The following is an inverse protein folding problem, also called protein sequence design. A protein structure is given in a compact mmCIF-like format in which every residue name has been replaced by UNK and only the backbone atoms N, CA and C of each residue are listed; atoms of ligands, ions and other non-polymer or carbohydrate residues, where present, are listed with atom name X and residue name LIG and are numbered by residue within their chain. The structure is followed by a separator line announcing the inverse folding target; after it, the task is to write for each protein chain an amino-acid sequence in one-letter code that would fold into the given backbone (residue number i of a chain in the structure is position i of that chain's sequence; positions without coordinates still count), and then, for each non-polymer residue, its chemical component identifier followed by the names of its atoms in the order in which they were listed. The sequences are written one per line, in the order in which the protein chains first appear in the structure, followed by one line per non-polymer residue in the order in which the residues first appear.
data_IF_174563538974
#
_entry.id   IF_174563538974
#
_cell.length_a   1.000
_cell.length_b   1.000
_cell.length_c   1.000
_cell.angle_alpha   90.00
_cell.angle_beta   90.00
_cell.angle_gamma   90.00
#
_symmetry.space_group_name_H-M   'P 1'
#
loop_
_entity.id
_entity.type
_entity.pdbx_description
1 polymer ?
#
# COMPACT_ATOMS: atom_id res chain seq x y z
N UNK A 1 9.22 10.59 -31.77
CA UNK A 1 8.09 10.69 -30.63
C UNK A 1 8.86 10.51 -29.53
N UNK A 2 7.81 11.80 -28.15
CA UNK A 2 9.03 12.60 -27.71
C UNK A 2 9.23 11.66 -26.16
N UNK A 3 10.58 11.16 -25.87
CA UNK A 3 10.81 10.73 -24.59
C UNK A 3 11.13 11.64 -23.70
N UNK A 4 10.76 12.79 -23.73
CA UNK A 4 10.70 13.62 -22.58
C UNK A 4 9.25 13.29 -21.10
N UNK A 5 8.06 12.33 -21.73
CA UNK A 5 7.22 12.25 -21.13
C UNK A 5 7.49 10.93 -20.13
N UNK A 6 8.41 9.92 -20.36
CA UNK A 6 8.66 9.19 -19.19
C UNK A 6 9.05 9.01 -18.07
N UNK A 7 9.66 9.90 -18.09
CA UNK A 7 10.09 10.59 -16.37
C UNK A 7 9.49 10.75 -15.54
N UNK A 8 8.82 11.79 -16.53
CA UNK A 8 7.27 12.20 -15.38
C UNK A 8 6.20 11.81 -14.99
N UNK A 9 6.20 10.47 -16.33
CA UNK A 9 5.44 9.43 -15.62
C UNK A 9 5.55 8.32 -14.08
N UNK A 10 6.61 7.89 -14.46
CA UNK A 10 7.26 7.43 -13.07
C UNK A 10 7.18 7.93 -12.03
N UNK A 11 7.46 9.27 -11.92
CA UNK A 11 7.55 10.35 -10.61
C UNK A 11 5.98 10.16 -10.59
N UNK A 12 4.79 10.24 -11.07
CA UNK A 12 3.64 10.18 -10.65
C UNK A 12 3.09 8.87 -9.91
N UNK A 13 3.89 7.70 -10.59
CA UNK A 13 3.59 6.43 -9.76
C UNK A 13 4.24 6.90 -8.59
N UNK A 14 5.34 7.06 -8.50
CA UNK A 14 6.38 7.52 -7.82
C UNK A 14 5.76 7.58 -6.06
N UNK A 15 4.88 9.08 -6.25
CA UNK A 15 4.04 9.79 -5.35
C UNK A 15 2.84 9.29 -5.08
N UNK A 16 2.01 8.50 -5.88
CA UNK A 16 1.13 7.46 -5.63
C UNK A 16 1.58 6.55 -4.38
N UNK A 17 2.50 6.18 -4.75
CA UNK A 17 3.24 4.87 -3.81
C UNK A 17 2.99 5.28 -2.36
N UNK A 18 4.09 6.54 -2.32
CA UNK A 18 4.24 7.18 -1.56
C UNK A 18 3.10 6.99 -0.32
N UNK A 19 2.05 8.21 -1.31
CA UNK A 19 0.53 8.68 -0.71
C UNK A 19 0.09 7.45 0.00
N UNK A 20 0.24 6.06 -0.92
CA UNK A 20 -0.44 4.72 -0.15
C UNK A 20 0.29 4.01 1.03
N UNK A 21 1.35 4.72 1.10
CA UNK A 21 2.51 3.61 2.24
C UNK A 21 1.71 5.04 3.38
N UNK A 22 1.28 6.16 3.17
CA UNK A 22 1.43 7.05 4.48
C UNK A 22 0.07 6.81 4.62
N UNK A 23 -1.19 6.65 3.59
CA UNK A 23 -2.27 5.91 4.11
C UNK A 23 -2.28 4.60 5.62
N UNK A 24 -1.30 3.93 5.28
CA UNK A 24 -1.01 2.84 6.16
C UNK A 24 -1.58 3.18 7.64
N UNK A 25 -0.64 4.41 8.16
CA UNK A 25 -0.51 4.86 9.78
C UNK A 25 -2.07 5.25 9.28
N UNK A 26 -2.99 5.89 8.63
CA UNK A 26 -4.51 6.42 9.40
C UNK A 26 -5.46 4.79 9.01
N UNK A 27 -5.05 4.04 8.66
CA UNK A 27 -5.68 3.31 8.40
C UNK A 27 -5.66 2.08 9.79
N UNK A 28 -4.38 1.96 10.38
CA UNK A 28 -3.73 1.09 11.26
C UNK A 28 -4.48 1.92 12.75
N UNK A 29 -4.52 3.31 12.43
CA UNK A 29 -5.16 3.91 13.80
C UNK A 29 -6.53 3.73 13.96
N UNK A 30 -7.45 3.63 12.38
CA UNK A 30 -8.72 3.98 12.38
C UNK A 30 -9.36 2.63 13.36
N UNK A 31 -8.45 1.13 12.53
CA UNK A 31 -8.53 -0.16 13.41
C UNK A 31 -8.99 0.02 14.68
N UNK A 32 -7.79 1.04 15.80
CA UNK A 32 -7.85 0.60 17.07
C UNK A 32 -9.62 1.16 17.57
N UNK A 33 -10.51 2.34 16.66
CA UNK A 33 -11.51 2.53 17.44
C UNK A 33 -12.56 2.47 16.30
N UNK A 34 -12.50 1.04 15.85
CA UNK A 34 -13.65 0.94 15.24
C UNK A 34 -15.03 0.34 16.40
N UNK A 35 -16.30 0.77 15.72
CA UNK A 35 -17.81 0.43 16.65
C UNK A 35 -17.90 -1.25 16.19
N UNK A 36 -17.44 -1.77 14.96
CA UNK A 36 -17.63 -2.94 14.74
C UNK A 36 -16.68 -3.99 15.14
N UNK A 37 -16.49 -5.18 15.62
CA UNK A 37 -15.59 -6.43 15.70
C UNK A 37 -14.55 -5.80 14.64
N UNK A 38 -13.10 -5.97 15.64
CA UNK A 38 -11.85 -5.63 15.45
C UNK A 38 -11.17 -6.60 15.03
N UNK A 39 -10.25 -6.84 13.82
CA UNK A 39 -9.30 -8.05 13.55
C UNK A 39 -8.23 -7.86 14.35
N UNK A 40 -8.11 -6.98 15.12
CA UNK A 40 -7.18 -7.17 16.40
C UNK A 40 -7.73 -6.99 17.70
N UNK A 41 -6.74 -7.74 18.39
CA UNK A 41 -7.19 -8.00 20.07
C UNK A 41 -7.34 -7.06 21.50
N UNK A 42 -6.75 -5.89 20.54
CA UNK A 42 -6.88 -4.50 21.25
C UNK A 42 -7.72 -3.72 20.72
N UNK A 43 -8.35 -2.50 21.24
CA UNK A 43 -9.18 -1.53 21.10
C UNK A 43 -9.28 -0.62 21.98
N UNK A 44 -9.43 1.12 21.60
CA UNK A 44 -9.50 1.90 22.19
C UNK A 44 -11.30 2.05 22.78
N UNK A 45 -11.19 2.29 24.42
CA UNK A 45 -12.62 2.58 24.38
C UNK A 45 -13.54 3.47 23.86
N UNK A 46 -13.05 4.63 23.20
CA UNK A 46 -13.56 5.46 22.20
C UNK A 46 -13.29 5.20 20.89
N UNK A 47 -14.99 4.33 20.82
CA UNK A 47 -15.38 3.98 18.87
C UNK A 47 -16.14 5.52 18.19
N UNK A 48 -15.61 5.00 16.64
CA UNK A 48 -16.40 5.75 15.95
C UNK A 48 -16.93 5.31 14.77
N UNK A 49 -18.18 5.64 14.46
CA UNK A 49 -17.89 5.06 12.89
C UNK A 49 -17.01 5.65 11.37
N UNK A 50 -16.82 7.07 12.03
CA UNK A 50 -15.86 7.36 11.07
C UNK A 50 -14.67 6.44 10.51
N UNK A 51 -14.00 5.75 11.86
CA UNK A 51 -13.14 4.94 11.82
C UNK A 51 -13.89 3.91 11.07
N UNK A 52 -14.60 3.42 11.07
CA UNK A 52 -15.20 2.11 10.35
C UNK A 52 -14.88 2.62 8.65
N UNK A 53 -15.86 3.58 8.00
CA UNK A 53 -15.61 4.43 6.99
C UNK A 53 -14.36 4.80 6.61
N UNK A 54 -13.26 5.33 7.09
CA UNK A 54 -11.64 5.42 6.71
C UNK A 54 -11.57 3.85 6.62
N UNK A 55 -11.69 2.88 7.52
CA UNK A 55 -11.28 1.61 7.37
C UNK A 55 -11.36 0.86 5.93
N UNK A 56 -12.74 1.13 5.72
CA UNK A 56 -13.15 0.27 4.88
C UNK A 56 -12.94 0.99 3.04
N UNK A 57 -12.60 2.63 3.31
CA UNK A 57 -12.44 3.00 1.94
C UNK A 57 -11.09 2.82 1.38
N UNK A 58 -10.24 3.06 2.57
CA UNK A 58 -8.66 3.05 2.22
C UNK A 58 -8.08 1.69 1.68
N UNK A 59 -8.82 0.44 2.41
CA UNK A 59 -8.66 -0.48 2.28
C UNK A 59 -9.01 -0.79 0.67
N UNK A 60 -10.30 -0.26 0.60
CA UNK A 60 -10.50 -1.10 -0.88
C UNK A 60 -10.22 -0.77 -2.22
N UNK A 61 -8.86 0.46 -1.75
CA UNK A 61 -8.11 1.07 -3.13
C UNK A 61 -6.60 0.87 -2.63
N UNK A 62 -5.93 0.67 -1.53
CA UNK A 62 -4.66 0.99 -1.00
C UNK A 62 -4.00 0.01 -1.55
N UNK A 63 -4.55 -1.06 -1.15
CA UNK A 63 -3.86 -2.40 -1.69
C UNK A 63 -3.55 -3.04 -3.06
N UNK A 64 -4.78 -3.25 -3.79
CA UNK A 64 -5.12 -2.78 -4.97
C UNK A 64 -4.38 -2.20 -6.04
N UNK A 65 -4.21 -0.97 -5.24
CA UNK A 65 -3.34 0.42 -5.93
C UNK A 65 -1.68 -0.34 -5.97
N UNK A 66 -1.15 -0.88 -4.98
CA UNK A 66 0.02 -1.43 -4.78
C UNK A 66 0.45 -2.46 -5.35
N UNK A 67 -0.29 -3.09 -5.50
CA UNK A 67 -0.06 -4.44 -6.06
C UNK A 67 0.05 -4.24 -7.65
N UNK A 68 -0.90 -3.37 -8.56
CA UNK A 68 -0.68 -2.95 -9.60
C UNK A 68 0.69 -2.37 -9.67
N UNK A 69 1.23 -1.77 -8.94
CA UNK A 69 2.75 -0.92 -9.13
C UNK A 69 3.60 -1.27 -9.21
N UNK A 70 3.58 -2.76 -8.01
CA UNK A 70 4.67 -3.43 -8.24
C UNK A 70 4.69 -4.56 -9.70
N UNK A 71 3.06 -4.96 -10.23
CA UNK A 71 3.70 -5.33 -11.09
C UNK A 71 4.37 -4.53 -12.11
N UNK A 72 3.39 -3.62 -12.35
CA UNK A 72 4.32 -2.69 -13.16
C UNK A 72 5.83 -2.57 -13.22
N UNK A 73 5.72 -1.91 -12.10
CA UNK A 73 7.85 -1.67 -11.67
C UNK A 73 8.81 -2.93 -11.68
N UNK A 74 7.84 -3.98 -11.53
CA UNK A 74 8.35 -5.86 -11.60
C UNK A 74 8.68 -5.59 -13.12
N UNK A 75 7.58 -5.60 -13.87
CA UNK A 75 8.01 -5.57 -15.72
C UNK A 75 8.67 -4.76 -15.95
N UNK A 76 8.80 -3.22 -15.53
CA UNK A 76 9.91 -2.58 -15.60
C UNK A 76 11.33 -2.64 -15.69
N UNK A 77 11.29 -3.53 -14.56
CA UNK A 77 12.90 -4.19 -14.01
C UNK A 77 13.22 -5.45 -14.59
N UNK A 78 11.87 -6.17 -15.31
CA UNK A 78 12.92 -7.40 -16.07
C UNK A 78 12.96 -6.50 -17.79
N UNK A 79 12.37 -5.33 -18.04
CA UNK A 79 12.95 -4.73 -19.39
C UNK A 79 13.93 -4.30 -19.06
N UNK A 80 14.65 -3.75 -18.07
CA UNK A 80 15.91 -3.23 -18.08
C UNK A 80 16.66 -4.06 -17.57
N UNK A 81 16.70 -5.04 -16.52
CA UNK A 81 17.63 -5.35 -16.32
C UNK A 81 17.63 -7.52 -16.32
N UNK A 82 16.78 -7.53 -17.31
CA UNK A 82 16.49 -9.14 -17.56
C UNK A 82 15.61 -10.04 -16.02
N UNK A 83 15.45 -10.46 -16.30
CA UNK A 83 15.09 -11.75 -15.06
C UNK A 83 15.27 -11.24 -14.13
N UNK A 84 16.67 -12.25 -14.01
CA UNK A 84 17.64 -12.49 -13.20
C UNK A 84 18.09 -11.16 -12.38
N UNK A 85 18.60 -10.06 -12.75
CA UNK A 85 18.57 -8.96 -12.65
C UNK A 85 17.49 -7.93 -11.87
N UNK A 86 16.23 -8.50 -12.29
CA UNK A 86 14.89 -7.94 -11.59
C UNK A 86 15.32 -8.97 -10.36
N UNK A 87 15.10 -10.45 -10.02
CA UNK A 87 14.94 -11.05 -8.97
C UNK A 87 16.01 -10.75 -7.76
N UNK A 88 16.88 -10.50 -8.36
CA UNK A 88 18.23 -10.21 -7.37
C UNK A 88 18.27 -8.98 -7.01
N UNK A 89 17.65 -7.84 -7.34
CA UNK A 89 16.93 -6.41 -7.00
C UNK A 89 16.11 -6.71 -6.19
N UNK A 90 15.26 -7.60 -6.08
CA UNK A 90 13.67 -7.56 -5.55
C UNK A 90 14.27 -8.34 -4.38
N UNK A 91 15.25 -9.41 -4.00
CA UNK A 91 15.67 -10.22 -3.23
C UNK A 91 16.55 -9.11 -2.07
N UNK A 92 16.86 -8.54 -2.55
CA UNK A 92 17.96 -7.24 -1.38
C UNK A 92 16.91 -5.83 -2.06
N UNK A 93 15.52 -5.88 -2.02
CA UNK A 93 14.90 -4.76 -1.52
C UNK A 93 13.74 -4.66 -0.47
N UNK A 94 13.28 -6.07 -0.98
CA UNK A 94 12.59 -6.97 0.09
C UNK A 94 12.73 -7.85 0.73
N UNK A 95 13.32 -9.54 0.42
CA UNK A 95 13.77 -10.25 1.45
C UNK A 95 14.74 -9.82 2.52
N UNK A 96 15.97 -9.22 1.71
CA UNK A 96 17.20 -8.46 2.98
C UNK A 96 16.30 -8.15 4.32
N UNK A 97 16.09 -6.68 3.24
CA UNK A 97 15.04 -5.85 4.38
C UNK A 97 13.84 -6.60 5.82
N UNK A 98 12.74 -7.43 4.80
CA UNK A 98 12.54 -8.30 5.62
C UNK A 98 12.76 -9.08 6.92
N UNK A 99 13.90 -9.92 6.25
CA UNK A 99 14.91 -10.88 7.09
C UNK A 99 15.64 -9.74 8.27
N UNK A 100 15.95 -9.04 7.83
CA UNK A 100 16.95 -8.03 8.74
C UNK A 100 15.71 -7.46 9.92
N UNK A 101 14.16 -7.04 9.52
CA UNK A 101 13.59 -6.04 10.18
C UNK A 101 12.34 -6.91 10.86
N UNK A 102 12.08 -7.62 10.56
CA UNK A 102 10.65 -8.45 10.57
C UNK A 102 11.39 -9.14 12.65
N UNK A 103 12.46 -9.68 12.38
CA UNK A 103 12.16 -10.33 14.07
C UNK A 103 12.34 -9.20 15.26
N UNK A 104 13.33 -8.24 14.97
CA UNK A 104 12.72 -7.20 16.24
C UNK A 104 11.48 -6.55 15.97
N UNK A 105 10.81 -6.10 14.98
CA UNK A 105 9.93 -5.61 14.75
C UNK A 105 8.57 -6.84 15.15
N UNK A 106 8.61 -8.00 14.94
CA UNK A 106 7.55 -9.12 15.48
C UNK A 106 7.60 -9.16 17.14
N UNK A 107 8.97 -9.00 17.58
CA UNK A 107 9.11 -9.17 19.17
C UNK A 107 8.24 -7.63 19.52
N UNK A 108 9.10 -6.52 19.42
CA UNK A 108 8.68 -5.14 19.84
C UNK A 108 6.93 -5.07 19.51
N UNK A 109 6.63 -5.12 17.98
CA UNK A 109 4.66 -5.09 18.51
C UNK A 109 4.34 -6.33 19.11
N UNK A 110 4.86 -7.47 19.48
CA UNK A 110 4.31 -8.36 20.29
C UNK A 110 3.89 -7.60 21.39
N UNK A 111 5.15 -7.38 22.11
CA UNK A 111 5.59 -6.89 23.84
C UNK A 111 4.17 -5.69 23.42
N UNK A 112 3.74 -4.67 22.63
CA UNK A 112 3.51 -3.13 22.84
C UNK A 112 1.85 -3.99 22.57
N UNK A 113 1.39 -5.02 21.78
CA UNK A 113 0.37 -6.11 21.77
C UNK A 113 -0.26 -6.14 23.37
N UNK A 114 0.53 -6.97 24.13
CA UNK A 114 -0.21 -7.69 24.90
C UNK A 114 -0.09 -6.35 25.94
N UNK A 115 1.05 -5.32 25.75
CA UNK A 115 0.22 -4.51 27.05
C UNK A 115 -0.78 -3.49 26.05
N UNK A 116 -1.32 -3.41 25.28
CA UNK A 116 -2.54 -2.75 24.87
C UNK A 116 -2.93 -3.98 25.03
N UNK A 117 -3.51 -5.27 24.73
CA UNK A 117 -4.54 -6.16 25.30
C UNK A 117 -5.00 -6.12 26.67
N UNK A 118 -4.03 -6.20 27.89
CA UNK A 118 -4.12 -5.76 29.32
C UNK A 118 -4.41 -4.51 29.11
N UNK A 119 -4.66 -3.71 28.77
CA UNK A 119 -4.81 -2.03 28.87
C UNK A 119 -6.60 -2.20 28.75
N UNK A 120 -6.34 -2.79 27.46
CA UNK A 120 -8.08 -3.10 27.37
C UNK A 120 -8.83 -4.13 27.70
N UNK A 121 -8.82 -4.93 28.72
CA UNK A 121 -9.15 -5.88 29.21
C UNK A 121 -9.60 -5.36 31.30
N UNK A 122 -8.30 -5.02 31.43
CA UNK A 122 -8.18 -4.61 32.91
C UNK A 122 -8.04 -3.17 33.44
N UNK A 123 -7.95 -2.04 31.90
CA UNK A 123 -7.87 -0.39 32.35
C UNK A 123 -6.46 -0.28 32.65
N UNK A 124 -5.44 -0.65 32.64
CA UNK A 124 -4.36 -0.71 33.32
C UNK A 124 -3.08 -1.19 32.35
N UNK A 125 -1.94 -0.36 32.07
CA UNK A 125 -1.14 -1.14 31.58
C UNK A 125 0.01 -2.72 32.32
N UNK A 126 -0.12 -3.28 31.39
CA UNK A 126 0.68 -4.70 32.16
C UNK A 126 0.55 -5.63 30.91
N UNK A 127 1.33 -6.85 31.16
CA UNK A 127 1.58 -7.74 30.24
C UNK A 127 1.17 -9.09 30.96
N UNK A 128 0.06 -9.86 30.75
CA UNK A 128 -0.16 -10.84 31.34
C UNK A 128 -0.49 -11.96 29.94
N UNK A 129 0.02 -13.06 29.87
CA UNK A 129 -0.11 -14.40 28.54
C UNK A 129 -1.15 -14.81 29.06
N UNK A 130 -2.08 -14.75 30.08
CA UNK A 130 -3.47 -15.82 29.69
C UNK A 130 -4.15 -14.49 28.82
N UNK A 131 -3.81 -13.13 28.83
CA UNK A 131 -5.15 -12.33 27.99
C UNK A 131 -4.60 -12.62 26.60
N UNK A 132 -3.65 -13.06 25.90
CA UNK A 132 -3.42 -13.51 24.71
C UNK A 132 -4.32 -14.52 24.00
N UNK A 133 -5.02 -13.41 23.04
CA UNK A 133 -6.58 -14.44 21.95
C UNK A 133 -6.47 -15.98 22.10
N UNK A 134 -7.20 -16.68 22.20
CA UNK A 134 -7.38 -17.90 21.91
C UNK A 134 -6.50 -18.25 20.72
N UNK A 135 -5.68 -18.49 19.95
CA UNK A 135 -5.57 -18.91 18.89
C UNK A 135 -6.89 -19.69 17.82
N UNK A 136 -6.47 -18.23 17.04
CA UNK A 136 -7.72 -19.06 15.85
C UNK A 136 -7.35 -20.70 15.63
N UNK A 137 -8.12 -21.58 15.66
CA UNK A 137 -7.93 -22.77 15.11
C UNK A 137 -6.69 -23.05 13.60
N UNK A 138 -5.72 -23.71 13.91
CA UNK A 138 -4.48 -23.45 12.79
C UNK A 138 -4.04 -22.24 12.86
N UNK A 139 -4.00 -21.45 13.14
CA UNK A 139 -3.20 -20.05 13.53
C UNK A 139 -1.72 -20.25 13.95
N UNK A 140 -0.24 -20.22 13.24
CA UNK A 140 0.38 -20.09 13.95
C UNK A 140 1.29 -19.28 14.92
N UNK A 141 1.36 -18.97 15.25
CA UNK A 141 2.17 -18.36 16.45
C UNK A 141 3.38 -16.73 16.08
N UNK A 142 3.87 -17.60 14.81
CA UNK A 142 4.48 -16.93 14.02
C UNK A 142 3.87 -16.18 12.63
N UNK A 143 3.62 -14.83 12.34
CA UNK A 143 3.23 -14.00 10.98
C UNK A 143 3.74 -13.20 11.13
N UNK A 144 3.69 -12.81 9.70
CA UNK A 144 4.41 -11.92 9.16
C UNK A 144 4.52 -10.45 9.20
N UNK A 145 2.58 -10.52 10.43
CA UNK A 145 2.78 -9.10 10.83
C UNK A 145 1.61 -8.37 9.38
N UNK A 146 2.25 -6.66 10.06
CA UNK A 146 1.73 -5.89 8.85
C UNK A 146 3.08 -5.89 7.87
N UNK A 147 3.81 -6.65 7.98
CA UNK A 147 4.35 -7.00 6.77
C UNK A 147 4.87 -8.09 6.00
N UNK A 148 3.14 -8.46 5.62
CA UNK A 148 2.93 -9.76 5.18
C UNK A 148 3.02 -8.74 3.34
N UNK A 149 3.04 -7.77 3.67
CA UNK A 149 3.04 -6.84 2.06
C UNK A 149 3.93 -7.62 1.26
N UNK A 150 5.50 -6.85 1.88
CA UNK A 150 6.86 -6.98 1.88
C UNK A 150 7.08 -8.57 1.38
N UNK A 151 6.56 -9.38 2.55
CA UNK A 151 6.52 -10.74 2.08
C UNK A 151 5.97 -11.27 0.41
N UNK A 152 4.97 -11.09 0.44
CA UNK A 152 3.84 -11.38 -0.73
C UNK A 152 4.38 -10.58 -2.26
N UNK A 153 5.24 -9.44 -1.91
CA UNK A 153 5.67 -8.73 -3.16
C UNK A 153 7.16 -9.39 -3.65
N UNK A 154 7.65 -10.25 -2.71
CA UNK A 154 8.79 -10.99 -2.67
C UNK A 154 8.41 -12.42 -3.67
N UNK A 155 7.49 -12.96 -3.01
CA UNK A 155 7.41 -14.11 -3.91
C UNK A 155 6.61 -14.07 -5.03
N UNK A 156 5.60 -12.72 -5.57
CA UNK A 156 5.16 -12.77 -6.46
C UNK A 156 6.21 -12.21 -7.54
N UNK A 157 7.64 -11.41 -7.28
CA UNK A 157 8.99 -11.17 -7.95
C UNK A 157 9.59 -12.50 -8.20
N UNK A 158 8.93 -13.71 -7.25
CA UNK A 158 9.55 -14.92 -7.94
C UNK A 158 9.11 -15.70 -8.46
N UNK A 159 7.34 -15.49 -8.71
CA UNK A 159 6.28 -16.35 -9.50
C UNK A 159 7.01 -15.06 -11.14
N UNK A 160 7.00 -13.65 -10.87
CA UNK A 160 7.06 -13.43 -12.33
C UNK A 160 8.48 -13.80 -12.94
N UNK A 161 9.69 -13.76 -12.23
CA UNK A 161 10.53 -14.68 -12.82
C UNK A 161 10.76 -15.85 -13.38
N UNK A 162 10.23 -16.65 -12.52
CA UNK A 162 9.78 -18.15 -12.78
C UNK A 162 8.89 -18.28 -14.36
N UNK A 163 8.02 -17.57 -14.15
CA UNK A 163 7.02 -16.63 -15.81
C UNK A 163 7.75 -16.23 -16.83
N UNK A 164 8.77 -15.56 -16.61
CA UNK A 164 9.73 -15.25 -17.53
C UNK A 164 10.44 -16.80 -18.29
N UNK A 165 11.28 -17.25 -17.71
CA UNK A 165 11.89 -18.65 -17.27
C UNK A 165 10.39 -19.30 -18.32
N UNK A 166 9.82 -19.55 -17.81
CA UNK A 166 8.32 -20.53 -18.75
C UNK A 166 7.98 -19.91 -19.31
N UNK A 167 8.10 -18.77 -20.16
CA UNK A 167 7.19 -18.77 -21.39
C UNK A 167 7.38 -18.77 -22.50
N UNK A 168 8.93 -19.12 -22.62
CA UNK A 168 9.76 -20.15 -23.61
C UNK A 168 9.02 -21.19 -24.44
N UNK A 169 7.87 -21.72 -23.11
CA UNK A 169 7.36 -23.38 -23.58
C UNK A 169 5.45 -22.76 -24.05
N UNK A 170 4.99 -21.66 -23.81
CA UNK A 170 3.93 -21.00 -24.10
C UNK A 170 4.05 -20.51 -25.40
N UNK A 171 3.25 -20.76 -26.28
CA UNK A 171 3.43 -19.96 -27.96
C UNK A 171 3.25 -18.86 -28.14
N UNK A 172 3.87 -17.69 -28.67
CA UNK A 172 3.48 -16.38 -29.06
C UNK A 172 2.56 -16.00 -29.18
N UNK A 173 1.32 -16.99 -29.67
CA UNK A 173 0.34 -16.67 -30.01
C UNK A 173 -0.73 -16.24 -28.64
N UNK A 174 -0.38 -17.26 -28.15
CA UNK A 174 -1.42 -17.16 -26.72
C UNK A 174 -1.10 -15.95 -25.69
N UNK A 175 0.39 -16.02 -25.41
CA UNK A 175 1.08 -14.75 -24.67
C UNK A 175 0.49 -13.00 -25.54
N UNK A 176 0.50 -13.52 -26.64
CA UNK A 176 -0.31 -11.92 -27.35
C UNK A 176 -2.29 -11.40 -27.02
N UNK A 177 -2.57 -12.99 -27.41
CA UNK A 177 -3.94 -13.18 -26.57
C UNK A 177 -4.19 -12.67 -25.46
N UNK A 178 -3.50 -12.83 -24.36
CA UNK A 178 -3.19 -12.64 -22.91
C UNK A 178 -3.67 -11.14 -23.08
N UNK A 179 -2.24 -10.83 -23.33
CA UNK A 179 -1.90 -9.26 -23.68
C UNK A 179 -2.81 -8.48 -24.21
N UNK A 180 -3.23 -8.75 -25.42
CA UNK A 180 -4.39 -8.01 -25.76
C UNK A 180 -5.57 -8.20 -24.71
N UNK A 181 -6.14 -9.38 -24.02
CA UNK A 181 -7.28 -9.01 -23.28
C UNK A 181 -7.10 -8.45 -21.95
N UNK A 182 -5.78 -8.30 -21.70
CA UNK A 182 -5.58 -7.29 -20.48
C UNK A 182 -5.66 -5.78 -21.41
N UNK A 183 -5.01 -5.56 -21.86
CA UNK A 183 -5.30 -4.29 -22.51
C UNK A 183 -6.59 -4.16 -22.88
N UNK A 184 -7.95 -4.79 -23.59
CA UNK A 184 -8.92 -4.67 -23.74
C UNK A 184 -9.99 -4.35 -22.65
N UNK A 185 -9.93 -5.24 -21.47
CA UNK A 185 -10.36 -4.99 -20.31
C UNK A 185 -9.61 -3.22 -19.43
N UNK A 186 -8.59 -2.78 -19.43
CA UNK A 186 -7.77 -1.56 -18.91
C UNK A 186 -8.64 -0.56 -20.17
N UNK A 187 -8.84 -1.21 -20.80
CA UNK A 187 -9.61 0.43 -22.21
C UNK A 187 -11.15 -0.43 -21.67
N UNK A 188 -11.95 -1.16 -21.90
CA UNK A 188 -13.55 -0.92 -21.58
C UNK A 188 -14.13 -0.37 -20.90
N UNK A 189 -15.56 -0.26 -20.45
CA UNK A 189 -15.87 0.13 -19.69
C UNK A 189 -16.17 -0.43 -18.86
N UNK A 190 -16.46 -1.61 -19.50
CA UNK A 190 -16.97 -2.95 -18.33
C UNK A 190 -15.99 -4.04 -18.32
N UNK A 191 -14.53 -3.38 -18.30
CA UNK A 191 -13.27 -4.13 -17.94
C UNK A 191 -13.04 -4.71 -16.63
N UNK A 192 -13.64 -3.39 -16.02
CA UNK A 192 -13.61 -4.13 -14.31
C UNK A 192 -14.31 -4.75 -14.17
N UNK A 193 -15.56 -5.24 -14.39
CA UNK A 193 -16.70 -5.97 -14.29
C UNK A 193 -16.13 -7.58 -14.20
N UNK A 194 -15.57 -7.88 -15.36
CA UNK A 194 -14.78 -8.87 -16.34
C UNK A 194 -13.64 -9.18 -14.74
N UNK A 195 -12.86 -8.35 -14.70
CA UNK A 195 -11.61 -8.30 -13.41
C UNK A 195 -12.75 -8.75 -11.88
N UNK A 196 -13.72 -7.77 -11.22
CA UNK A 196 -13.87 -7.96 -10.12
C UNK A 196 -14.51 -9.50 -10.04
N UNK A 197 -15.31 -10.43 -10.83
CA UNK A 197 -15.62 -11.86 -11.12
C UNK A 197 -14.91 -12.65 -10.40
N UNK A 198 -13.59 -12.70 -10.98
CA UNK A 198 -13.34 -13.89 -10.13
C UNK A 198 -12.85 -13.55 -8.52
N UNK A 199 -12.71 -12.14 -8.69
CA UNK A 199 -12.54 -11.59 -7.26
C UNK A 199 -13.57 -11.70 -6.22
N UNK A 200 -14.64 -11.91 -6.81
CA UNK A 200 -16.18 -11.86 -6.68
C UNK A 200 -16.28 -13.75 -5.82
N UNK A 201 -15.60 -14.39 -6.85
CA UNK A 201 -16.10 -15.74 -6.64
C UNK A 201 -15.49 -16.23 -5.38
N UNK A 202 -13.92 -15.78 -5.34
CA UNK A 202 -13.14 -15.86 -4.03
C UNK A 202 -13.49 -15.19 -2.76
N UNK A 203 -13.89 -14.17 -2.82
CA UNK A 203 -14.72 -13.69 -1.98
C UNK A 203 -15.50 -14.03 -1.26
N UNK A 204 -16.68 -14.62 -1.85
CA UNK A 204 -17.75 -15.18 -1.33
C UNK A 204 -17.52 -16.51 -0.77
N UNK A 205 -16.70 -17.30 -0.21
CA UNK A 205 -16.38 -18.53 0.29
C UNK A 205 -16.33 -17.68 1.77
N UNK A 206 -15.64 -16.20 1.49
CA UNK A 206 -15.60 -15.79 3.24
C UNK A 206 -16.60 -15.12 3.76
N UNK A 207 -17.12 -15.12 5.36
CA UNK A 207 -18.42 -14.78 6.10
C UNK A 207 -19.01 -13.40 5.59
N UNK A 208 -17.76 -12.03 5.37
CA UNK A 208 -18.41 -10.75 5.18
C UNK A 208 -18.19 -10.47 3.40
N UNK A 209 -17.97 -11.42 2.55
CA UNK A 209 -18.12 -11.23 1.58
C UNK A 209 -16.11 -10.85 1.06
N UNK A 210 -15.45 -10.56 1.93
CA UNK A 210 -14.34 -9.31 1.71
C UNK A 210 -12.98 -10.49 2.20
N UNK A 211 -12.06 -10.46 1.32
CA UNK A 211 -10.74 -11.65 1.56
C UNK A 211 -9.85 -10.65 2.29
N UNK A 212 -9.58 -10.47 3.71
CA UNK A 212 -8.93 -9.95 4.41
C UNK A 212 -7.18 -11.03 4.44
N UNK A 213 -6.56 -10.25 4.44
CA UNK A 213 -4.89 -10.86 4.78
C UNK A 213 -4.92 -11.35 5.85
N UNK A 214 -4.28 -12.52 6.42
CA UNK A 214 -4.18 -12.92 7.31
C UNK A 214 -2.92 -12.83 8.03
N UNK A 215 -1.78 -12.12 7.32
CA UNK A 215 -0.08 -11.87 7.55
C UNK A 215 0.33 -13.30 7.85
N UNK A 216 -0.53 -14.12 7.43
CA UNK A 216 -0.01 -15.95 7.08
C UNK A 216 2.06 -16.02 6.42
N UNK A 217 2.52 -16.61 6.77
CA UNK A 217 3.61 -17.07 6.34
C UNK A 217 3.22 -18.15 4.93
N UNK A 218 2.10 -18.78 4.93
CA UNK A 218 1.22 -19.46 3.87
C UNK A 218 -0.19 -18.57 3.66
N UNK A 219 0.16 -17.80 2.56
CA UNK A 219 -1.73 -16.80 2.72
C UNK A 219 -2.49 -17.55 1.95
N UNK A 220 -3.54 -17.95 1.88
CA UNK A 220 -4.67 -18.33 1.35
C UNK A 220 -5.31 -18.19 0.09
N UNK A 221 -5.31 -19.07 -0.63
CA UNK A 221 -5.92 -19.24 -2.22
C UNK A 221 -5.84 -17.96 -2.59
N UNK A 222 -7.43 -17.82 -1.53
CA UNK A 222 -8.18 -16.48 -2.07
C UNK A 222 -7.19 -14.91 -2.09
N UNK A 223 -6.41 -15.26 -1.07
CA UNK A 223 -5.37 -13.99 -0.99
C UNK A 223 -4.61 -13.56 -1.91
N UNK A 224 -3.97 -14.87 -2.64
CA UNK A 224 -3.05 -15.27 -3.57
C UNK A 224 -3.61 -14.90 -5.10
N UNK A 225 -5.11 -14.97 -5.34
CA UNK A 225 -5.76 -14.57 -6.37
C UNK A 225 -6.11 -13.13 -6.54
N UNK A 226 -6.78 -12.67 -5.20
CA UNK A 226 -7.04 -10.99 -4.70
C UNK A 226 -5.90 -9.94 -5.38
N UNK A 227 -4.95 -10.45 -4.43
CA UNK A 227 -3.45 -9.73 -4.83
C UNK A 227 -2.78 -9.52 -6.05
N UNK A 228 -3.10 -11.10 -6.38
CA UNK A 228 -2.26 -11.83 -7.72
C UNK A 228 -2.62 -10.70 -8.97
N UNK A 229 -4.02 -10.96 -9.09
CA UNK A 229 -4.97 -10.27 -10.27
C UNK A 229 -4.08 -8.75 -10.90
N UNK A 230 -4.27 -8.34 -9.28
CA UNK A 230 -3.99 -6.96 -9.55
C UNK A 230 -2.72 -6.74 -9.79
N UNK A 231 -1.51 -7.48 -9.31
CA UNK A 231 -0.29 -7.67 -9.80
C UNK A 231 0.10 -8.01 -11.23
N UNK A 232 -0.62 -8.83 -11.63
CA UNK A 232 -0.51 -9.82 -13.39
C UNK A 232 -1.65 -8.08 -14.50
N UNK A 233 -2.44 -7.88 -13.64
CA UNK A 233 -2.93 -6.53 -14.80
C UNK A 233 -1.63 -4.99 -14.66
N UNK A 234 -0.99 -4.85 -13.42
CA UNK A 234 0.19 -4.10 -13.56
C UNK A 234 1.33 -4.18 -14.65
N UNK A 235 1.49 -5.93 -14.77
CA UNK A 235 2.32 -6.13 -15.60
C UNK A 235 2.37 -6.25 -17.09
N UNK A 236 0.59 -6.47 -17.29
CA UNK A 236 0.37 -6.17 -18.65
C UNK A 236 0.01 -4.60 -18.85
N UNK A 237 -0.25 -3.88 -17.65
CA UNK A 237 -0.23 -2.23 -18.09
C UNK A 237 1.02 -1.18 -18.49
N UNK A 238 2.62 -2.03 -17.79
CA UNK A 238 3.87 -1.60 -18.25
C UNK A 238 3.85 -1.87 -19.69
N UNK A 239 3.46 -3.05 -20.47
CA UNK A 239 3.41 -3.24 -21.93
C UNK A 239 2.88 -1.76 -22.65
N UNK A 240 1.61 -1.13 -22.73
CA UNK A 240 0.85 -0.44 -23.48
C UNK A 240 0.96 0.75 -22.24
N UNK A 241 1.60 1.17 -21.66
CA UNK A 241 1.72 2.28 -20.39
C UNK A 241 1.49 3.34 -21.20
N UNK A 242 2.16 4.06 -22.76
CA UNK A 242 1.92 5.24 -22.39
C UNK A 242 -0.02 5.65 -22.99
N UNK A 243 -0.70 4.59 -23.91
CA UNK A 243 -1.88 4.82 -24.37
C UNK A 243 -2.97 4.33 -23.04
N UNK A 244 -2.30 3.74 -22.19
CA UNK A 244 -3.75 3.27 -21.37
C UNK A 244 -3.25 4.22 -20.01
N UNK A 245 -2.19 4.57 -19.43
CA UNK A 245 -2.05 5.71 -18.36
C UNK A 245 -2.90 6.65 -18.93
N UNK A 246 -2.62 7.48 -19.86
CA UNK A 246 -3.16 8.58 -20.78
C UNK A 246 -4.60 8.83 -20.71
N UNK A 247 -4.87 7.59 -21.14
CA UNK A 247 -6.41 6.77 -20.82
C UNK A 247 -6.95 6.80 -19.84
N UNK A 248 -6.38 6.83 -18.72
CA UNK A 248 -6.90 6.53 -16.69
C UNK A 248 -6.54 7.97 -16.59
N UNK A 249 -5.86 9.16 -16.99
CA UNK A 249 -5.87 10.10 -17.18
C UNK A 249 -6.85 11.24 -17.51
N UNK A 250 -7.60 10.82 -18.66
CA UNK A 250 -8.56 11.19 -19.21
C UNK A 250 -10.00 10.58 -18.63
N UNK A 251 -9.71 10.06 -18.03
CA UNK A 251 -11.31 9.16 -17.13
C UNK A 251 -11.43 9.24 -15.76
N UNK A 252 -10.50 10.23 -14.99
CA UNK A 252 -9.78 9.70 -14.21
C UNK A 252 -11.11 10.27 -12.92
N UNK A 253 -11.77 11.28 -12.95
CA UNK A 253 -12.92 11.89 -12.40
C UNK A 253 -14.13 10.67 -12.92
N UNK A 254 -14.38 10.35 -13.86
CA UNK A 254 -15.38 9.40 -14.10
C UNK A 254 -15.03 8.03 -13.21
N UNK A 255 -14.26 7.08 -13.14
CA UNK A 255 -13.55 6.10 -12.95
C UNK A 255 -14.17 6.55 -11.37
N UNK A 256 -13.46 8.00 -10.77
CA UNK A 256 -13.88 8.01 -9.25
C UNK A 256 -15.06 8.00 -8.76
N UNK A 257 -16.16 8.61 -9.66
CA UNK A 257 -17.53 9.03 -9.03
C UNK A 257 -17.49 7.37 -9.54
N UNK A 258 -17.49 6.53 -10.43
CA UNK A 258 -18.23 5.05 -10.30
C UNK A 258 -17.93 4.42 -9.13
N UNK A 259 -17.01 4.43 -8.96
CA UNK A 259 -16.03 3.54 -7.94
C UNK A 259 -17.07 4.29 -6.63
N UNK A 260 -17.10 4.99 -6.95
CA UNK A 260 -17.74 6.03 -5.27
C UNK A 260 -18.95 5.08 -5.06
N UNK A 261 -20.14 5.11 -6.46
CA UNK A 261 -21.18 4.49 -6.33
C UNK A 261 -21.44 2.85 -5.97
N UNK A 262 -20.39 2.34 -6.14
CA UNK A 262 -20.40 1.19 -5.94
C UNK A 262 -19.45 1.21 -4.49
N UNK A 263 -19.05 1.51 -3.72
CA UNK A 263 -18.41 1.74 -2.75
C UNK A 263 -19.44 2.01 -1.99
N UNK A 264 -20.54 3.06 -2.13
CA UNK A 264 -21.96 3.05 -1.19
C UNK A 264 -22.71 1.74 -1.65
N UNK A 265 -22.44 1.13 -2.67
CA UNK A 265 -23.15 -0.07 -2.78
C UNK A 265 -22.86 -0.97 -1.74
N UNK A 266 -21.12 -1.29 -1.52
CA UNK A 266 -20.94 -1.82 -1.03
C UNK A 266 -21.48 -1.60 0.64
N UNK A 267 -21.29 -0.33 1.41
CA UNK A 267 -21.55 -0.27 2.60
C UNK A 267 -23.06 -0.47 2.74
N UNK A 268 -23.73 -0.27 1.79
CA UNK A 268 -25.29 -0.84 2.18
C UNK A 268 -25.49 -2.25 1.91
N UNK A 269 -24.77 -3.03 1.50
CA UNK A 269 -25.03 -4.54 1.36
C UNK A 269 -23.99 -5.07 2.25
N UNK A 270 -22.93 -4.55 2.98
CA UNK A 270 -22.93 -4.69 4.77
C UNK A 270 -23.59 -4.52 5.12
N UNK A 271 -24.31 -3.34 5.23
CA UNK A 271 -24.99 -2.93 6.67
C UNK A 271 -26.39 -3.50 6.51
N UNK A 272 -26.96 -4.28 5.21
CA UNK A 272 -28.31 -4.57 5.14
C UNK A 272 -27.77 -6.30 5.98
N UNK A 273 -26.37 -7.05 5.33
CA UNK A 273 -26.04 -8.31 5.90
C UNK A 273 -25.65 -8.20 7.41
N UNK A 274 -25.66 -7.48 8.11
CA UNK A 274 -26.18 -7.28 9.71
C UNK A 274 -27.45 -7.02 10.00
N UNK A 275 -28.35 -6.79 9.17
CA UNK A 275 -29.92 -6.11 9.21
C UNK A 275 -30.49 -7.57 9.04
N UNK A 276 -32.05 -7.69 9.57
CA UNK A 276 -32.99 -8.73 8.94
C UNK A 276 -33.70 -8.64 7.72
N UNK A 277 -32.44 -7.46 6.79
CA UNK A 277 -32.90 -7.31 5.20
C UNK A 277 -32.22 -8.63 4.48
N UNK A 278 -30.71 -9.05 5.11
CA UNK A 278 -30.03 -9.69 4.75
C UNK A 278 -30.81 -11.54 4.00
N UNK A 279 -31.48 -11.80 4.53
CA UNK A 279 -32.46 -12.76 4.50
C UNK A 279 -32.91 -12.74 3.01
N UNK A 280 -33.28 -11.71 2.23
CA UNK A 280 -33.86 -11.52 1.31
C UNK A 280 -32.94 -11.65 -0.57
N UNK A 281 -31.55 -11.30 -0.31
CA UNK A 281 -30.40 -11.47 -1.09
C UNK A 281 -29.92 -13.15 -1.16
N UNK A 282 -30.02 -13.50 -2.57
CA UNK A 282 -29.40 -14.81 -2.50
C UNK A 282 -27.91 -14.55 -2.71
N UNK A 283 -27.04 -15.22 -1.72
CA UNK A 283 -25.36 -15.23 -1.92
C UNK A 283 -25.22 -13.61 -1.76
N UNK A 284 -25.64 -13.09 -0.60
CA UNK A 284 -24.93 -11.67 -0.16
C UNK A 284 -23.64 -11.61 -0.07
N UNK A 285 -22.67 -12.33 0.33
CA UNK A 285 -21.08 -12.31 0.17
C UNK A 285 -20.63 -11.96 -1.39
N UNK A 286 -21.57 -12.74 -2.07
CA UNK A 286 -20.92 -12.49 -3.69
C UNK A 286 -20.91 -10.89 -4.35
N UNK A 287 -21.80 -10.59 -3.66
CA UNK A 287 -22.64 -9.42 -4.20
C UNK A 287 -21.92 -8.33 -3.41
N UNK A 288 -21.55 -8.48 -2.24
CA UNK A 288 -20.53 -7.80 -1.41
C UNK A 288 -19.31 -7.60 -1.98
N UNK A 289 -18.79 -9.06 -2.21
CA UNK A 289 -17.67 -9.07 -2.66
C UNK A 289 -17.44 -8.40 -4.11
N UNK A 290 -18.37 -8.86 -4.94
CA UNK A 290 -17.96 -8.07 -6.40
C UNK A 290 -17.98 -6.68 -6.07
N UNK A 291 -19.16 -5.77 -5.57
CA UNK A 291 -18.94 -4.30 -5.56
C UNK A 291 -18.29 -3.69 -5.00
N UNK A 292 -17.69 -4.66 -3.74
CA UNK A 292 -15.95 -3.94 -3.24
C UNK A 292 -14.82 -4.33 -4.06
N UNK A 293 -14.74 -5.21 -4.79
CA UNK A 293 -13.82 -5.27 -5.84
C UNK A 293 -13.83 -4.71 -7.47
N UNK A 294 -15.04 -4.24 -7.25
CA UNK A 294 -15.74 -3.08 -8.28
C UNK A 294 -14.99 -1.69 -8.05
N UNK A 295 -15.12 -1.56 -6.94
CA UNK A 295 -14.42 -0.49 -5.76
C UNK A 295 -13.10 -0.04 -6.46
N UNK A 296 -12.30 -1.11 -5.82
CA UNK A 296 -10.65 -1.47 -5.90
C UNK A 296 -10.48 -1.37 -7.29
N UNK A 297 -10.97 -2.01 -8.16
CA UNK A 297 -10.56 -1.53 -9.74
C UNK A 297 -10.74 -0.06 -10.14
N UNK A 298 -11.66 0.30 -9.67
CA UNK A 298 -12.24 1.64 -10.27
C UNK A 298 -11.16 2.54 -9.53
N UNK A 299 -11.32 2.58 -8.55
CA UNK A 299 -10.37 3.41 -7.72
C UNK A 299 -8.67 3.02 -8.11
N UNK A 300 -8.53 1.80 -7.88
CA UNK A 300 -7.05 2.05 -8.69
C UNK A 300 -6.62 2.66 -9.70
N UNK A 301 -7.51 2.28 -11.06
CA UNK A 301 -7.49 3.04 -12.02
C UNK A 301 -7.61 4.59 -12.15
N UNK A 302 -8.28 5.14 -11.34
CA UNK A 302 -8.77 6.58 -10.61
C UNK A 302 -7.73 7.13 -10.27
N UNK A 303 -6.69 6.71 -9.08
CA UNK A 303 -5.95 7.26 -8.66
C UNK A 303 -4.55 7.31 -9.51
N UNK A 304 -4.22 5.79 -10.53
CA UNK A 304 -3.32 6.07 -10.95
C UNK A 304 -3.12 7.15 -12.17
N UNK A 305 -4.74 6.81 -13.06
CA UNK A 305 -5.16 8.40 -13.85
C UNK A 305 -4.77 9.56 -13.39
N UNK A 306 -5.29 10.19 -11.90
CA UNK A 306 -5.36 11.47 -11.09
C UNK A 306 -4.11 12.06 -10.76
N UNK A 307 -3.01 10.56 -10.48
CA UNK A 307 -1.87 11.08 -10.41
C UNK A 307 -0.83 11.58 -11.83
N UNK A 308 -0.74 10.90 -12.61
CA UNK A 308 -0.52 11.20 -14.13
C UNK A 308 -0.80 12.49 -14.60
N UNK A 309 -2.22 12.69 -14.14
CA UNK A 309 -2.84 14.06 -14.97
C UNK A 309 -2.65 15.18 -13.67
N UNK A 310 -2.64 15.10 -12.56
CA UNK A 310 -2.65 16.21 -11.49
C UNK A 310 -1.20 16.23 -10.57
N UNK A 311 -0.22 15.19 -10.62
CA UNK A 311 0.97 15.00 -9.92
C UNK A 311 2.26 14.62 -10.75
N UNK A 312 1.96 15.04 -11.99
CA UNK A 312 3.22 14.32 -12.93
C UNK A 312 4.72 14.39 -12.62
N UNK A 313 4.95 15.89 -11.94
CA UNK A 313 5.94 16.12 -11.44
C UNK A 313 6.37 15.80 -9.78
N UNK A 314 7.85 15.31 -9.62
CA UNK A 314 8.38 15.25 -8.20
C UNK A 314 8.66 16.82 -7.42
N UNK A 315 8.18 17.47 -6.38
CA UNK A 315 8.76 18.20 -5.85
C UNK A 315 9.48 18.16 -4.26
N UNK A 316 10.23 18.62 -3.56
CA UNK A 316 11.27 18.02 -2.90
C UNK A 316 10.32 17.65 -1.86
N UNK A 317 8.81 18.05 -1.49
CA UNK A 317 7.85 17.42 -0.19
C UNK A 317 7.64 16.02 -0.73
N UNK A 318 7.36 15.74 -1.89
CA UNK A 318 7.45 14.65 -2.74
C UNK A 318 7.52 14.08 -2.67
N UNK A 319 8.95 14.08 -3.15
CA UNK A 319 10.41 13.43 -2.84
C UNK A 319 10.55 12.89 -1.83
N UNK A 320 10.73 13.91 -0.71
CA UNK A 320 10.82 13.67 0.66
C UNK A 320 10.17 12.41 1.56
N UNK A 321 8.30 12.56 1.23
CA UNK A 321 7.82 11.74 1.03
C UNK A 321 7.82 10.28 0.56
N UNK A 322 8.83 10.35 -0.25
CA UNK A 322 8.57 9.14 -1.75
C UNK A 322 9.84 8.36 -0.75
N UNK A 323 10.81 9.28 -0.34
CA UNK A 323 11.89 8.38 0.17
C UNK A 323 11.85 7.98 1.30
N UNK A 324 10.85 8.37 2.42
CA UNK A 324 10.64 8.22 3.51
C UNK A 324 10.10 7.00 3.63
N UNK A 325 8.92 6.55 2.75
CA UNK A 325 7.89 5.99 2.83
C UNK A 325 7.93 4.40 2.70
N UNK A 326 9.22 3.90 2.95
CA UNK A 326 9.63 2.53 3.26
C UNK A 326 9.69 2.53 4.62
N UNK A 327 10.78 3.25 5.13
CA UNK A 327 10.93 3.45 6.53
C UNK A 327 9.44 3.61 7.09
N UNK A 328 8.70 4.83 7.07
CA UNK A 328 7.90 4.58 7.60
C UNK A 328 6.91 3.42 7.14
N UNK A 329 6.74 3.13 6.70
CA UNK A 329 6.10 1.66 6.71
C UNK A 329 6.48 0.30 7.43
N UNK A 330 8.02 0.13 7.66
CA UNK A 330 8.37 -0.75 8.55
C UNK A 330 7.97 -0.25 10.08
N UNK A 331 8.32 1.23 10.39
CA UNK A 331 8.06 1.77 11.79
C UNK A 331 6.68 1.82 12.23
N UNK A 332 5.88 2.35 11.35
CA UNK A 332 5.04 2.87 11.75
C UNK A 332 3.50 2.16 12.53
N UNK A 333 3.77 0.90 12.53
CA UNK A 333 2.86 0.15 13.68
C UNK A 333 3.64 -0.07 15.14
N UNK A 334 4.53 0.11 15.18
CA UNK A 334 5.28 0.49 16.71
C UNK A 334 4.15 1.87 17.23
N UNK A 335 4.62 2.92 15.41
CA UNK A 335 3.99 4.32 16.38
C UNK A 335 2.38 3.92 16.74
N UNK A 336 1.71 3.37 16.08
CA UNK A 336 0.04 3.40 15.91
C UNK A 336 -0.24 2.93 17.31
N UNK A 337 0.36 1.51 17.64
CA UNK A 337 0.06 0.93 19.11
C UNK A 337 0.64 1.88 20.04
N UNK A 338 1.79 2.31 20.18
CA UNK A 338 2.73 3.19 20.95
C UNK A 338 1.67 4.13 21.86
N UNK A 339 1.01 4.92 20.39
CA UNK A 339 0.74 6.20 20.90
C UNK A 339 -0.81 5.78 21.14
N UNK A 340 -1.32 4.39 20.61
CA UNK A 340 -2.96 3.84 21.13
C UNK A 340 -2.44 3.79 22.58
N UNK A 341 -1.58 3.28 23.16
CA UNK A 341 -1.62 2.87 24.60
C UNK A 341 -1.39 4.36 25.30
N UNK A 342 -0.53 5.76 25.08
CA UNK A 342 -0.28 6.56 25.58
C UNK A 342 -1.66 7.22 25.73
N UNK A 343 -2.75 7.26 24.62
CA UNK A 343 -3.60 8.24 24.70
C UNK A 343 -4.72 7.04 24.75
N UNK A 344 -4.79 6.07 25.63
CA UNK A 344 -5.92 5.13 25.92
C UNK A 344 -7.14 6.22 27.37
N UNK A 345 -6.16 6.65 28.01
CA UNK A 345 -7.00 7.26 28.56
C UNK A 345 -6.88 8.78 29.08
N UNK A 346 -6.47 9.62 27.63
CA UNK A 346 -6.92 10.71 27.32
C UNK A 346 -8.26 10.93 27.29
N UNK A 347 -8.82 12.36 27.48
CA UNK A 347 -9.83 12.55 27.65
C UNK A 347 -10.64 13.00 26.14
N UNK A 348 -10.41 12.39 25.39
CA UNK A 348 -10.40 12.94 23.66
C UNK A 348 -10.96 12.06 23.23
N UNK A 349 -12.38 12.57 22.25
CA UNK A 349 -13.17 11.47 21.54
C UNK A 349 -12.01 10.30 20.70
N UNK A 350 -12.58 9.77 20.01
CA UNK A 350 -12.13 8.91 19.22
C UNK A 350 -11.38 10.03 18.05
N UNK A 351 -11.94 10.69 17.04
CA UNK A 351 -11.46 11.14 16.40
C UNK A 351 -10.15 12.08 16.50
N UNK A 352 -10.52 12.95 17.27
CA UNK A 352 -9.13 13.25 18.42
C UNK A 352 -8.42 12.91 18.60
N UNK A 353 -8.42 11.40 18.96
CA UNK A 353 -7.38 10.20 19.36
C UNK A 353 -6.80 10.00 18.13
N UNK A 354 -7.75 9.58 17.06
CA UNK A 354 -7.09 9.07 15.39
C UNK A 354 -6.00 10.80 14.83
N UNK A 355 -6.54 11.63 15.35
CA UNK A 355 -5.61 12.36 14.58
C UNK A 355 -4.60 12.98 15.37
N UNK A 356 -4.15 12.96 17.21
CA UNK A 356 -3.35 12.87 17.42
C UNK A 356 -2.16 11.96 17.44
N UNK A 357 -3.07 10.50 17.33
CA UNK A 357 -2.10 9.61 16.84
C UNK A 357 -1.41 9.38 15.51
N UNK A 358 -2.01 9.49 14.30
CA UNK A 358 -1.85 9.99 13.24
C UNK A 358 -0.73 11.00 13.10
N UNK A 359 -0.98 11.99 13.61
CA UNK A 359 0.23 13.38 13.75
C UNK A 359 1.38 12.78 14.34
N UNK A 360 1.27 12.10 15.63
CA UNK A 360 2.60 11.81 16.17
C UNK A 360 3.49 10.70 15.93
N UNK A 361 2.49 9.46 15.23
CA UNK A 361 3.15 8.66 14.51
C UNK A 361 4.09 8.90 13.16
N UNK A 362 3.38 9.57 11.98
CA UNK A 362 3.93 10.62 11.15
C UNK A 362 4.93 11.96 11.84
N UNK A 363 5.08 11.96 12.67
CA UNK A 363 6.17 12.52 13.41
C UNK A 363 7.74 11.95 13.65
N UNK A 364 7.09 10.76 14.66
CA UNK A 364 8.50 10.19 14.91
C UNK A 364 8.55 9.38 14.04
N UNK A 365 8.30 9.10 13.05
CA UNK A 365 8.48 8.11 11.82
C UNK A 365 9.75 9.15 10.67
N UNK A 366 8.65 10.18 10.73
CA UNK A 366 9.78 11.28 9.61
C UNK A 366 11.17 11.65 10.33
N UNK A 367 10.89 11.84 11.68
CA UNK A 367 12.04 12.26 12.39
C UNK A 367 13.00 11.00 12.36
N UNK A 368 13.14 9.64 12.97
CA UNK A 368 13.51 8.39 12.96
C UNK A 368 14.19 8.46 11.75
N UNK A 369 13.62 8.52 10.61
CA UNK A 369 13.96 8.42 8.98
C UNK A 369 14.60 9.51 8.56
N UNK A 370 15.04 10.76 9.39
CA UNK A 370 16.06 11.39 8.63
C UNK A 370 17.15 11.35 10.04
N UNK A 371 17.30 10.88 10.86
CA UNK A 371 18.07 10.68 12.05
C UNK A 371 18.98 9.59 11.53
N UNK A 372 18.19 8.04 11.77
CA UNK A 372 18.64 6.92 11.73
C UNK A 372 18.75 6.19 10.21
N UNK A 373 18.22 6.82 9.37
CA UNK A 373 17.73 6.04 7.72
C UNK A 373 18.79 7.20 6.85
N UNK A 374 18.41 8.17 6.77
CA UNK A 374 18.41 9.10 5.09
C UNK A 374 19.90 9.02 5.01
N UNK A 375 20.59 9.47 5.87
CA UNK A 375 22.34 9.56 5.21
C UNK A 375 23.20 8.02 5.81
N UNK A 376 22.31 7.13 5.88
CA UNK A 376 23.35 6.10 6.67
C UNK A 376 23.17 4.70 5.66
N UNK A 377 23.95 3.40 6.20
CA UNK A 377 24.22 2.69 5.62
C UNK A 377 22.20 1.92 4.94
N UNK A 378 21.43 1.67 6.41
CA UNK A 378 20.46 1.38 6.24
C UNK A 378 19.19 2.06 5.12
N UNK A 379 19.96 3.84 4.82
CA UNK A 379 19.27 4.01 3.52
C UNK A 379 19.21 3.75 2.23
N UNK A 380 20.93 3.29 2.74
CA UNK A 380 21.34 2.49 1.19
C UNK A 380 20.53 1.53 0.89
N UNK A 381 20.24 0.21 1.93
CA UNK A 381 19.68 -0.86 2.02
C UNK A 381 18.80 -0.90 1.30
N UNK A 382 17.35 0.56 2.14
CA UNK A 382 15.78 0.22 1.85
C UNK A 382 16.03 1.24 0.80
N UNK A 383 16.43 2.46 0.11
CA UNK A 383 16.62 2.90 -0.98
C UNK A 383 17.49 2.83 -2.14
N UNK A 384 18.32 2.30 -2.11
CA UNK A 384 19.53 1.97 -3.20
C UNK A 384 20.50 3.15 -3.47
N UNK A 385 20.65 3.90 -2.36
CA UNK A 385 21.19 5.41 -2.98
C UNK A 385 21.35 6.10 -1.38
N UNK A 386 22.58 6.31 -1.26
CA UNK A 386 23.12 7.53 -0.14
C UNK A 386 22.67 8.53 -0.46
N UNK A 387 21.95 9.33 0.16
CA UNK A 387 21.61 10.85 0.06
C UNK A 387 22.98 11.42 1.04
N UNK A 388 24.29 11.96 -0.19
CA UNK A 388 25.18 12.82 0.35
C UNK A 388 24.65 13.87 0.76
N UNK A 389 24.81 14.31 1.81
CA UNK A 389 24.13 15.93 2.57
C UNK A 389 25.09 16.99 1.57
N UNK A 390 25.00 17.74 0.84
CA UNK A 390 25.01 19.06 0.31
C UNK A 390 26.33 19.41 1.07
N UNK A 391 27.06 19.41 0.14
CA UNK A 391 28.24 20.04 0.78
C UNK A 391 28.11 21.51 1.38
N UNK A 392 28.25 22.30 2.66
CA UNK A 392 27.90 23.53 2.34
C UNK A 392 28.96 24.61 1.55
N UNK A 393 28.47 25.58 0.67
CA UNK A 393 28.44 26.35 -0.31
C UNK A 393 29.78 26.36 0.27
N UNK A 394 31.11 26.10 -0.61
CA UNK A 394 32.55 26.65 -0.05
C UNK A 394 32.47 28.10 0.09
N UNK A 395 33.45 28.98 1.14
CA UNK A 395 33.38 30.61 1.05
C UNK A 395 33.71 30.65 0.11
N UNK A 396 34.56 30.06 -0.98
CA UNK A 396 35.13 30.65 -2.05
C UNK A 396 34.61 31.94 -3.18
N UNK A 397 33.35 31.13 -3.30
CA UNK A 397 32.23 32.19 -4.25
C UNK A 397 32.20 33.47 -3.75
N UNK A 398 32.37 34.13 -2.85
CA UNK A 398 31.55 35.62 -1.93
C UNK A 398 32.85 36.64 -2.81
N UNK A 399 34.02 36.22 -2.85
CA UNK A 399 34.71 36.80 -2.90
C UNK A 399 35.04 37.10 -4.74
N UNK A 400 34.88 36.96 -5.70
CA UNK A 400 34.77 37.61 -6.97
C UNK A 400 33.61 38.78 -7.33
N UNK A 401 33.89 40.03 -6.68
CA UNK A 401 33.05 40.89 -6.88
C UNK A 401 33.76 42.16 -7.63
N UNK A 402 33.45 42.46 -8.80
CA UNK A 402 33.77 43.23 -9.81
C UNK A 402 34.84 44.26 -9.52
N UNK A 403 36.36 43.59 -10.24
CA UNK A 403 37.11 44.76 -10.56
C UNK A 403 36.25 45.64 -11.76
N UNK A 404 36.54 47.54 -11.74
CA UNK A 404 35.93 48.70 -12.18
C UNK A 404 36.99 48.47 -13.73
N UNK A 405 36.36 48.20 -15.07
CA UNK A 405 37.32 47.93 -16.47
C UNK A 405 37.60 50.04 -16.15
N UNK A 406 38.85 50.08 -16.22
CA UNK A 406 39.34 51.25 -16.93
C UNK A 406 39.32 51.53 -18.10
N UNK A 407 39.12 52.54 -18.30
CA UNK A 407 39.05 53.42 -19.93
C UNK A 407 40.07 53.46 -20.55
N UNK A 408 40.03 52.60 -22.02
CA UNK A 408 41.27 52.81 -22.79
C UNK A 408 41.21 54.01 -23.44
N UNK A 409 42.13 55.09 -23.57
CA UNK A 409 42.82 56.25 -24.03
C UNK A 409 43.05 55.36 -25.10
N UNK A 410 42.61 56.17 -26.66
CA UNK A 410 43.15 56.04 -27.69
C UNK A 410 42.50 55.04 -28.76
#
# INVERSE_FOLDING_TARGET
MNNANTPQRLHALDNLRALMMWLGIVLHVAINHLTVDSPLPWRDPQTSPVANLLLLFIHSFRMPVFFVLAGFFVALLVARRGANGMLKNRSLRLALPFAIFWPPLFALTTVLAMVYIHLTVRGVPGIDTALTPARQPGGSPFNTMHLWFLYQLFWFSVLAWAGVRLQRFVPMRLRDAVARGFAVLAERRWGFVVLALPLAVTGSFHPSGLVMESGSFLPSFSEWVQSGLFFVFGWYLHRDQERLLARFAARCKRLALAGLAFFIATFMLLGALHGQAAYRLPHPEFWIAFAYNATSWLWSLALIGAFVRYLPRQNAVLAYLSQSSYWVYLMHMLGTIGFGILLFHAPFGAVAKMGLNIAATSLVALASYQLLVRCTSIGTLLNGRRVTQAAPPSPASRGAGSQPALPSDR
#
